data_IF_935049631638
#
_entry.id   IF_935049631638
#
_cell.length_a   1.000
_cell.length_b   1.000
_cell.length_c   1.000
_cell.angle_alpha   90.00
_cell.angle_beta   90.00
_cell.angle_gamma   90.00
#
_symmetry.space_group_name_H-M   'P 1'
#
loop_
_entity.id
_entity.type
_entity.pdbx_description
1 polymer ?
#
# COMPACT_ATOMS: atom_id res chain seq x y z
N UNK A 1 -21.38 -17.28 7.74
CA UNK A 1 -21.79 -17.36 8.83
C UNK A 1 -21.84 -16.41 9.84
N UNK A 2 -22.79 -15.37 10.07
CA UNK A 2 -22.30 -14.06 10.82
C UNK A 2 -22.95 -14.43 12.36
N UNK A 3 -21.92 -13.30 12.89
CA UNK A 3 -22.10 -13.36 14.27
C UNK A 3 -22.71 -11.99 14.55
N UNK A 4 -23.79 -12.11 16.24
CA UNK A 4 -24.39 -11.10 16.29
C UNK A 4 -24.02 -10.52 18.08
N UNK A 5 -22.45 -9.66 18.11
CA UNK A 5 -22.19 -8.94 19.02
C UNK A 5 -23.53 -8.16 19.63
N UNK A 6 -23.95 -8.77 21.12
CA UNK A 6 -24.70 -7.98 21.70
C UNK A 6 -24.22 -7.56 23.13
N UNK A 7 -23.96 -5.98 23.18
CA UNK A 7 -23.59 -4.98 24.35
C UNK A 7 -24.41 -4.62 25.20
N UNK A 8 -24.76 -4.93 26.39
CA UNK A 8 -25.49 -4.32 27.43
C UNK A 8 -24.92 -3.25 28.83
N UNK A 9 -25.34 -2.32 29.50
CA UNK A 9 -24.54 -2.38 30.63
C UNK A 9 -24.60 -3.38 31.81
N UNK A 10 -25.22 -4.42 31.87
CA UNK A 10 -25.53 -6.09 32.48
C UNK A 10 -24.36 -6.73 31.90
N UNK A 11 -24.95 -6.94 30.88
CA UNK A 11 -24.50 -8.33 30.04
C UNK A 11 -24.23 -8.29 28.43
N UNK A 12 -23.71 -9.03 28.27
CA UNK A 12 -22.65 -9.16 26.80
C UNK A 12 -23.03 -10.80 26.14
N UNK A 13 -23.37 -10.30 25.10
CA UNK A 13 -23.78 -12.10 23.95
C UNK A 13 -23.19 -12.11 23.15
N UNK A 14 -22.92 -13.42 22.35
CA UNK A 14 -22.26 -13.49 20.91
C UNK A 14 -23.23 -14.60 20.39
N UNK A 15 -23.87 -14.28 19.34
CA UNK A 15 -24.76 -15.18 19.00
C UNK A 15 -24.96 -15.54 17.51
N UNK A 16 -25.36 -16.28 17.35
CA UNK A 16 -25.00 -16.52 15.74
C UNK A 16 -26.42 -16.88 14.96
N UNK A 17 -27.57 -16.58 15.30
CA UNK A 17 -28.79 -16.41 14.68
C UNK A 17 -28.88 -15.32 15.03
N UNK A 18 -30.35 -14.94 14.44
CA UNK A 18 -30.75 -13.33 14.95
C UNK A 18 -32.19 -13.51 15.83
N UNK A 19 -32.79 -15.28 15.85
CA UNK A 19 -33.72 -14.79 16.26
C UNK A 19 -32.93 -15.44 18.38
N UNK A 20 -32.13 -15.98 18.02
CA UNK A 20 -31.74 -16.05 19.42
C UNK A 20 -30.90 -14.40 20.13
N UNK A 21 -30.22 -13.54 19.09
CA UNK A 21 -29.60 -12.64 19.26
C UNK A 21 -31.02 -11.51 19.35
N UNK A 22 -32.22 -11.56 19.19
CA UNK A 22 -33.50 -10.79 19.50
C UNK A 22 -33.83 -11.14 20.89
N UNK A 23 -33.49 -12.03 21.37
CA UNK A 23 -33.95 -12.30 22.78
C UNK A 23 -33.02 -12.32 23.99
N UNK A 24 -31.54 -12.30 23.49
CA UNK A 24 -30.17 -11.65 24.04
C UNK A 24 -30.81 -9.94 24.02
N UNK A 25 -31.13 -9.50 23.44
CA UNK A 25 -30.90 -7.58 23.06
C UNK A 25 -32.04 -7.32 23.83
N UNK A 26 -33.06 -8.16 24.39
CA UNK A 26 -34.24 -7.70 25.18
C UNK A 26 -33.54 -8.03 27.25
N UNK A 27 -32.76 -8.81 27.25
CA UNK A 27 -32.33 -9.45 28.65
C UNK A 27 -30.76 -8.09 28.66
N UNK A 28 -30.50 -7.24 27.62
CA UNK A 28 -29.91 -6.50 28.30
C UNK A 28 -30.62 -4.44 28.49
N UNK A 29 -29.58 -4.30 29.62
CA UNK A 29 -29.89 -2.94 29.93
C UNK A 29 -29.02 -1.59 28.78
N UNK A 30 -29.82 -1.12 28.20
CA UNK A 30 -29.09 0.18 26.88
C UNK A 30 -28.61 -0.95 26.23
N UNK A 31 -28.99 -1.94 25.43
CA UNK A 31 -28.53 -2.56 24.32
C UNK A 31 -27.79 -2.07 23.15
N UNK A 32 -26.22 -2.25 22.51
CA UNK A 32 -25.71 -1.88 21.56
C UNK A 32 -25.53 -3.18 20.83
N UNK A 33 -25.74 -3.46 19.98
CA UNK A 33 -25.81 -4.50 18.65
C UNK A 33 -25.05 -4.60 17.53
N UNK A 34 -24.78 -5.43 16.70
CA UNK A 34 -23.90 -5.39 15.51
C UNK A 34 -23.31 -6.73 14.86
N UNK A 35 -24.38 -7.16 13.54
CA UNK A 35 -24.16 -7.94 12.73
C UNK A 35 -22.48 -8.18 12.46
N UNK A 36 -21.33 -8.89 12.94
CA UNK A 36 -20.05 -9.10 12.39
C UNK A 36 -19.78 -10.48 11.25
N UNK A 37 -18.72 -10.73 10.46
CA UNK A 37 -18.39 -11.80 9.62
C UNK A 37 -17.81 -12.91 10.49
N UNK A 38 -16.72 -12.67 11.24
CA UNK A 38 -16.07 -13.30 12.22
C UNK A 38 -16.51 -13.50 13.40
N UNK A 39 -15.96 -14.26 14.28
CA UNK A 39 -16.39 -14.55 15.93
C UNK A 39 -15.15 -13.57 16.68
N UNK A 40 -14.02 -13.08 16.40
CA UNK A 40 -13.81 -12.04 16.64
C UNK A 40 -13.78 -10.78 16.49
N UNK A 41 -14.33 -10.75 15.82
CA UNK A 41 -15.02 -9.08 15.44
C UNK A 41 -16.16 -9.04 16.77
N UNK A 42 -16.91 -10.04 16.67
CA UNK A 42 -17.73 -10.28 17.90
C UNK A 42 -17.46 -9.93 19.19
N UNK A 43 -16.03 -10.78 19.35
CA UNK A 43 -15.73 -10.87 20.84
C UNK A 43 -15.14 -9.33 21.12
N UNK A 44 -14.74 -8.96 19.72
CA UNK A 44 -13.68 -7.24 20.60
C UNK A 44 -14.79 -6.54 21.01
N UNK A 45 -16.09 -6.57 20.21
CA UNK A 45 -16.93 -5.56 20.00
C UNK A 45 -18.04 -5.70 21.56
N UNK A 46 -17.90 -6.75 22.36
CA UNK A 46 -18.37 -7.34 23.03
C UNK A 46 -17.42 -6.62 24.76
N UNK A 47 -16.26 -6.80 24.16
CA UNK A 47 -15.11 -6.15 25.10
C UNK A 47 -14.60 -4.79 25.58
N UNK A 48 -15.30 -4.10 24.61
CA UNK A 48 -14.79 -2.66 24.31
C UNK A 48 -12.88 -3.11 23.41
N UNK A 49 -12.34 -4.15 23.89
CA UNK A 49 -11.63 -4.46 22.64
C UNK A 49 -11.59 -3.69 21.45
N UNK A 50 -10.65 -2.26 21.10
CA UNK A 50 -10.07 -2.34 19.49
C UNK A 50 -9.79 -3.10 18.50
N UNK A 51 -10.49 -3.96 18.36
CA UNK A 51 -10.32 -4.83 17.19
C UNK A 51 -9.18 -3.50 16.49
N UNK A 52 -8.10 -4.09 16.83
CA UNK A 52 -7.27 -3.41 15.85
C UNK A 52 -7.67 -4.26 14.64
N UNK A 53 -8.19 -3.08 13.64
CA UNK A 53 -8.04 -3.74 12.75
C UNK A 53 -7.21 -3.79 11.83
N UNK A 54 -6.92 -5.43 11.66
CA UNK A 54 -5.33 -5.73 10.60
C UNK A 54 -6.09 -4.05 9.63
N UNK A 55 -4.56 -3.58 9.95
CA UNK A 55 -5.03 -2.01 8.82
C UNK A 55 -3.90 -2.94 7.75
N UNK A 56 -4.50 -3.62 6.81
CA UNK A 56 -3.91 -3.94 5.80
C UNK A 56 -2.85 -3.10 4.97
N UNK A 57 -1.89 -3.29 5.71
CA UNK A 57 -0.82 -2.36 5.62
C UNK A 57 -0.81 -1.15 4.33
N UNK A 58 -0.05 -0.18 4.42
CA UNK A 58 -0.55 1.23 3.38
C UNK A 58 0.34 0.36 1.96
N UNK A 59 -0.85 0.32 1.01
CA UNK A 59 -0.86 -0.05 -0.17
C UNK A 59 -0.04 1.23 -1.19
N UNK A 60 0.77 0.88 -1.81
CA UNK A 60 1.70 1.65 -2.91
C UNK A 60 1.52 1.15 -4.21
N UNK A 61 1.30 2.52 -5.37
CA UNK A 61 1.53 2.31 -6.44
C UNK A 61 2.77 2.77 -7.38
N UNK A 62 3.02 2.71 -7.94
CA UNK A 62 4.78 2.77 -8.62
C UNK A 62 5.06 2.90 -9.53
N UNK A 63 5.47 4.29 -10.25
CA UNK A 63 5.76 4.03 -11.83
C UNK A 63 6.80 5.50 -12.24
N UNK A 64 7.32 4.89 -13.09
CA UNK A 64 8.88 5.65 -14.03
C UNK A 64 8.39 5.98 -14.95
N UNK A 65 8.62 7.68 -15.39
CA UNK A 65 8.76 8.24 -16.60
C UNK A 65 10.07 8.92 -17.03
N UNK A 66 10.22 8.98 -18.08
CA UNK A 66 11.17 9.89 -19.13
C UNK A 66 11.20 10.58 -20.21
N UNK A 67 11.85 11.39 -20.42
CA UNK A 67 11.59 12.76 -21.48
C UNK A 67 12.67 12.24 -22.24
N UNK A 68 12.54 12.21 -23.24
CA UNK A 68 13.73 11.53 -24.37
C UNK A 68 13.89 12.94 -24.77
N UNK A 69 13.35 14.03 -24.50
CA UNK A 69 13.97 15.47 -25.37
C UNK A 69 14.99 16.42 -24.25
N UNK A 70 14.30 16.64 -22.75
CA UNK A 70 15.30 16.84 -21.31
C UNK A 70 16.44 15.84 -21.06
N UNK A 71 16.26 14.23 -21.25
CA UNK A 71 16.69 13.28 -20.52
C UNK A 71 16.28 13.23 -19.16
N UNK A 72 15.64 13.85 -18.44
CA UNK A 72 14.56 13.80 -16.99
C UNK A 72 14.19 12.57 -17.03
N UNK A 73 14.61 12.04 -16.14
CA UNK A 73 13.31 11.42 -15.31
C UNK A 73 12.93 11.59 -13.93
N UNK A 74 11.46 10.52 -14.05
CA UNK A 74 10.77 11.01 -12.46
C UNK A 74 10.12 9.61 -12.54
N UNK A 75 9.74 9.58 -11.36
CA UNK A 75 8.46 8.82 -10.34
C UNK A 75 7.15 9.37 -9.90
N UNK A 76 6.23 8.63 -10.08
CA UNK A 76 4.74 9.12 -9.58
C UNK A 76 4.33 7.77 -8.76
N UNK A 77 3.62 8.21 -7.46
CA UNK A 77 3.47 7.48 -6.48
C UNK A 77 2.58 7.57 -5.76
N UNK A 78 1.27 6.82 -5.85
CA UNK A 78 0.00 6.64 -4.70
C UNK A 78 0.17 5.63 -3.66
N UNK A 79 -0.15 6.15 -2.47
CA UNK A 79 -0.47 5.56 -1.33
C UNK A 79 -1.70 5.61 -0.58
N UNK A 80 -1.90 4.88 -0.44
CA UNK A 80 -3.14 4.22 0.68
C UNK A 80 -3.23 3.83 1.74
N UNK A 81 -3.81 4.55 2.80
CA UNK A 81 -3.54 4.62 4.49
C UNK A 81 -4.73 4.60 4.84
N UNK A 82 -5.92 3.87 5.03
CA UNK A 82 -6.30 4.16 6.44
C UNK A 82 -8.04 4.77 5.25
N UNK A 83 -7.95 4.28 4.04
CA UNK A 83 -8.76 5.34 3.21
C UNK A 83 -8.66 6.28 2.28
N UNK A 84 -7.48 7.37 2.95
CA UNK A 84 -6.82 8.23 2.65
C UNK A 84 -5.38 8.33 1.48
N UNK A 85 -5.44 8.74 0.42
CA UNK A 85 -4.66 8.56 -0.62
C UNK A 85 -3.46 10.28 -0.67
N UNK A 86 -2.49 9.57 -0.67
CA UNK A 86 -1.39 10.50 -0.77
C UNK A 86 -0.73 10.19 -2.07
N UNK A 87 -0.35 11.65 -2.62
CA UNK A 87 -0.06 11.44 -4.19
C UNK A 87 1.82 11.83 -3.50
N UNK A 88 2.36 11.33 -4.35
CA UNK A 88 3.70 11.93 -4.52
C UNK A 88 4.27 11.85 -5.81
N UNK A 89 5.06 12.76 -6.50
CA UNK A 89 6.46 12.91 -7.80
C UNK A 89 7.41 13.57 -7.43
N UNK A 90 8.60 13.20 -8.22
CA UNK A 90 9.42 13.91 -7.97
C UNK A 90 10.47 13.83 -9.83
N UNK A 91 10.68 14.99 -9.95
CA UNK A 91 11.27 14.93 -11.11
C UNK A 91 13.02 14.99 -10.84
N UNK A 92 13.89 14.23 -11.78
CA UNK A 92 15.70 14.34 -11.70
C UNK A 92 15.88 14.94 -12.88
N UNK A 93 17.11 15.70 -12.68
CA UNK A 93 17.41 16.09 -13.80
C UNK A 93 18.56 15.23 -14.23
N UNK A 94 19.13 15.52 -15.77
CA UNK A 94 19.93 14.39 -16.38
C UNK A 94 21.35 14.33 -15.76
N UNK A 95 21.62 13.00 -15.16
CA UNK A 95 22.62 12.39 -14.56
C UNK A 95 23.09 11.06 -15.23
N UNK A 96 24.07 10.13 -14.29
CA UNK A 96 24.52 8.92 -14.42
C UNK A 96 23.25 7.75 -14.49
N UNK A 97 22.12 8.13 -14.20
CA UNK A 97 20.73 7.08 -14.18
C UNK A 97 20.11 7.30 -14.87
N UNK A 98 19.94 8.53 -15.81
CA UNK A 98 19.57 8.63 -16.80
C UNK A 98 19.45 7.48 -18.21
N UNK A 99 20.64 6.82 -18.47
CA UNK A 99 20.30 5.74 -19.20
C UNK A 99 19.80 5.10 -18.65
N UNK A 100 19.28 4.67 -17.50
CA UNK A 100 18.32 3.52 -17.06
C UNK A 100 16.47 4.03 -17.25
N UNK A 101 16.34 5.64 -18.34
CA UNK A 101 15.23 6.09 -18.28
C UNK A 101 14.39 5.99 -17.25
N UNK A 102 12.62 5.14 -17.65
CA UNK A 102 11.97 4.93 -16.96
C UNK A 102 12.45 4.02 -15.26
N UNK A 103 13.02 3.18 -15.83
CA UNK A 103 13.42 2.18 -14.97
C UNK A 103 14.17 2.79 -14.11
N UNK A 104 15.04 4.04 -13.72
CA UNK A 104 15.37 5.50 -13.13
C UNK A 104 14.95 5.24 -12.02
N UNK A 105 13.30 6.00 -12.33
CA UNK A 105 12.42 6.67 -11.87
C UNK A 105 10.97 5.65 -11.25
N UNK A 106 11.45 4.60 -11.44
CA UNK A 106 10.76 3.54 -10.76
C UNK A 106 11.63 3.31 -9.97
N UNK A 107 13.32 2.83 -9.95
CA UNK A 107 13.69 2.59 -8.80
C UNK A 107 13.71 3.91 -7.66
N UNK A 108 14.19 4.74 -7.91
CA UNK A 108 13.52 6.47 -7.45
C UNK A 108 12.45 6.24 -6.29
N UNK A 109 10.99 5.99 -7.33
CA UNK A 109 9.66 5.87 -6.89
C UNK A 109 9.54 4.61 -5.40
N UNK A 110 10.07 3.71 -5.52
CA UNK A 110 9.99 2.29 -5.25
C UNK A 110 10.83 2.73 -3.61
N UNK A 111 12.59 3.19 -4.09
CA UNK A 111 12.72 3.40 -2.87
C UNK A 111 12.53 4.53 -1.76
N UNK A 112 11.89 5.76 -2.47
CA UNK A 112 11.06 6.19 -1.92
C UNK A 112 10.34 6.05 -1.06
N UNK A 113 8.73 5.02 -2.03
CA UNK A 113 7.99 4.96 -0.74
C UNK A 113 7.90 3.62 0.02
N UNK A 114 9.13 3.03 -0.02
CA UNK A 114 9.37 2.31 1.46
C UNK A 114 10.10 3.22 2.14
N UNK A 115 11.15 4.11 2.27
CA UNK A 115 11.77 4.58 2.79
C UNK A 115 10.75 5.62 3.82
N UNK A 116 9.72 6.05 2.80
CA UNK A 116 8.74 7.00 3.41
C UNK A 116 7.94 5.95 4.52
N UNK A 117 7.40 4.73 4.18
CA UNK A 117 6.50 3.86 4.91
C UNK A 117 7.58 3.49 6.37
N UNK A 118 8.67 3.50 6.29
CA UNK A 118 9.53 3.28 7.35
C UNK A 118 9.77 4.36 8.04
N UNK A 119 9.82 5.65 7.79
CA UNK A 119 9.68 7.13 8.44
C UNK A 119 8.50 7.55 9.35
N UNK A 120 7.44 6.54 8.53
CA UNK A 120 6.16 6.45 9.52
C UNK A 120 5.91 5.21 10.22
N UNK A 121 6.62 4.65 10.17
CA UNK A 121 6.53 3.36 11.40
C UNK A 121 5.84 2.37 10.70
N UNK A 122 5.69 2.06 9.69
CA UNK A 122 4.84 1.12 9.08
C UNK A 122 5.61 0.03 9.31
N UNK A 123 5.08 -1.52 9.54
CA UNK A 123 5.69 -2.40 9.20
C UNK A 123 5.74 -3.55 8.34
N UNK A 124 4.53 -3.45 7.48
CA UNK A 124 4.33 -3.91 6.15
C UNK A 124 4.38 -2.72 5.18
N UNK A 125 4.62 -2.82 3.47
CA UNK A 125 4.08 -2.30 2.62
C UNK A 125 3.45 -3.39 1.21
N UNK A 126 2.55 -2.83 0.84
CA UNK A 126 2.19 -3.90 -0.46
C UNK A 126 2.74 -2.56 -1.54
N UNK A 127 3.47 -3.48 -2.66
CA UNK A 127 3.77 -2.19 -3.70
C UNK A 127 3.55 -2.77 -4.66
N UNK A 128 2.35 -2.25 -5.54
CA UNK A 128 2.10 -2.49 -6.79
C UNK A 128 2.83 -1.51 -7.88
N UNK A 129 3.30 -2.49 -8.58
CA UNK A 129 4.27 -1.83 -10.00
C UNK A 129 4.32 -2.92 -11.18
N UNK A 130 4.99 -2.05 -12.40
CA UNK A 130 4.82 -2.87 -13.51
C UNK A 130 6.38 -3.40 -14.06
N UNK A 131 7.06 -3.08 -13.49
CA UNK A 131 8.32 -3.00 -13.95
C UNK A 131 9.15 -4.16 -13.08
N UNK A 132 9.43 -5.72 -13.35
CA UNK A 132 9.61 -6.67 -12.62
C UNK A 132 10.96 -6.30 -11.99
N UNK A 133 12.13 -5.72 -12.28
CA UNK A 133 13.26 -5.34 -11.64
C UNK A 133 12.93 -4.88 -10.17
N UNK A 134 12.28 -4.10 -10.02
CA UNK A 134 11.78 -3.62 -8.55
C UNK A 134 12.01 -4.30 -7.56
N UNK A 135 11.21 -5.92 -7.67
CA UNK A 135 10.45 -7.12 -6.58
C UNK A 135 12.60 -7.72 -6.93
N UNK A 136 12.61 -8.22 -8.39
CA UNK A 136 14.05 -9.19 -7.78
C UNK A 136 15.37 -8.87 -7.93
N UNK A 137 15.82 -7.01 -7.96
CA UNK A 137 16.67 -6.75 -7.09
C UNK A 137 16.61 -6.79 -5.74
N UNK A 138 15.33 -6.05 -5.09
CA UNK A 138 14.70 -5.80 -3.85
C UNK A 138 15.28 -7.39 -3.02
N UNK A 139 14.51 -8.65 -3.34
CA UNK A 139 14.96 -10.41 -3.42
C UNK A 139 16.28 -10.52 -3.36
N UNK A 140 17.17 -10.05 -4.51
CA UNK A 140 18.34 -10.55 -4.56
C UNK A 140 18.28 -11.84 -5.51
N UNK A 141 16.91 -11.59 -6.33
CA UNK A 141 17.18 -13.12 -7.48
C UNK A 141 17.28 -12.19 -9.16
N UNK A 142 18.02 -11.09 -8.92
CA UNK A 142 18.46 -10.65 -10.27
C UNK A 142 20.22 -10.11 -9.80
N UNK A 143 21.06 -9.99 -10.71
CA UNK A 143 22.37 -9.60 -10.03
C UNK A 143 22.12 -8.03 -10.49
N UNK A 144 22.47 -7.29 -10.01
CA UNK A 144 22.80 -5.45 -9.93
C UNK A 144 23.60 -5.65 -10.62
N UNK A 145 23.82 -4.89 -11.97
CA UNK A 145 25.04 -5.08 -12.87
C UNK A 145 24.87 -3.22 -13.16
N UNK A 146 23.79 -2.52 -13.13
CA UNK A 146 24.19 -1.16 -13.13
C UNK A 146 24.25 -0.30 -12.07
N UNK A 147 24.65 1.08 -11.81
CA UNK A 147 25.02 2.22 -10.62
C UNK A 147 23.81 1.84 -9.72
N UNK A 148 23.14 2.30 -10.66
CA UNK A 148 21.47 2.73 -9.81
C UNK A 148 20.87 1.37 -9.23
N UNK A 149 21.09 -0.07 -9.97
CA UNK A 149 20.36 -1.41 -9.30
C UNK A 149 21.50 -1.69 -8.46
N UNK A 150 22.75 -1.67 -8.02
CA UNK A 150 23.77 -1.54 -7.20
C UNK A 150 22.96 -1.36 -6.22
N UNK A 151 23.04 0.02 -6.57
CA UNK A 151 22.60 1.21 -4.72
C UNK A 151 21.02 0.87 -4.11
N UNK A 152 19.94 0.07 -5.42
CA UNK A 152 18.73 -0.11 -5.15
C UNK A 152 19.12 -1.46 -4.14
N UNK A 153 19.91 -2.40 -4.64
CA UNK A 153 19.68 -3.66 -3.86
C UNK A 153 20.36 -3.34 -2.40
N UNK A 154 21.48 -2.44 -2.37
CA UNK A 154 22.30 -2.08 -0.73
C UNK A 154 21.12 -1.23 -0.03
N UNK A 155 20.47 -0.21 -0.53
CA UNK A 155 19.02 0.20 0.28
C UNK A 155 18.08 -1.18 0.67
N UNK A 156 17.84 -2.02 -0.20
CA UNK A 156 16.82 -3.13 -0.20
C UNK A 156 17.67 -4.15 1.53
N UNK A 157 18.59 -4.28 1.25
CA UNK A 157 19.17 -4.68 2.60
C UNK A 157 18.92 -3.96 3.43
N UNK A 158 19.10 -2.97 3.78
CA UNK A 158 19.02 -1.81 4.75
C UNK A 158 17.39 -1.86 4.85
N UNK A 159 16.58 -1.85 4.59
CA UNK A 159 15.32 -1.78 4.60
C UNK A 159 14.92 -2.70 4.58
N UNK A 160 14.95 -4.45 4.31
CA UNK A 160 14.67 -5.50 4.83
C UNK A 160 14.27 -5.86 6.75
N UNK A 161 15.37 -4.93 6.72
CA UNK A 161 15.58 -5.06 8.57
C UNK A 161 14.57 -4.34 9.11
N UNK A 162 13.76 -3.56 8.66
CA UNK A 162 12.61 -2.61 9.13
C UNK A 162 11.28 -2.63 9.34
N UNK A 163 11.08 -2.86 7.26
CA UNK A 163 10.32 -3.11 7.44
C UNK A 163 9.77 -4.42 6.07
N UNK A 164 8.54 -5.20 6.12
CA UNK A 164 8.26 -6.11 5.19
C UNK A 164 7.60 -5.57 4.19
N UNK A 165 8.16 -5.95 2.66
CA UNK A 165 7.79 -5.37 1.54
C UNK A 165 7.13 -6.60 1.15
N UNK A 166 5.82 -6.26 0.72
CA UNK A 166 4.72 -7.53 -0.72
C UNK A 166 5.32 -6.44 -1.87
N UNK A 167 5.78 -7.46 -3.08
CA UNK A 167 5.04 -7.10 -4.22
C UNK A 167 4.12 -7.57 -4.87
N UNK A 168 3.82 -6.69 -5.94
CA UNK A 168 2.36 -7.08 -6.68
C UNK A 168 2.38 -6.56 -8.12
N UNK A 169 2.88 -7.68 -9.10
CA UNK A 169 2.99 -7.29 -10.04
C UNK A 169 1.75 -6.87 -11.10
N UNK A 170 1.69 -5.52 -11.60
CA UNK A 170 0.86 -5.16 -12.00
C UNK A 170 0.86 -5.18 -13.98
N UNK A 171 -0.47 -5.49 -14.61
CA UNK A 171 -0.20 -5.69 -15.85
C UNK A 171 0.03 -4.11 -16.53
N UNK A 172 1.02 -3.51 -17.37
CA UNK A 172 0.93 -2.26 -17.56
C UNK A 172 -0.38 -2.31 -18.79
N UNK A 173 -0.91 -0.51 -18.50
CA UNK A 173 -1.79 -0.46 -19.43
C UNK A 173 -3.10 -1.57 -19.28
N UNK A 174 -3.63 -1.99 -17.95
CA UNK A 174 -5.15 -3.09 -18.05
C UNK A 174 -5.89 -2.09 -17.16
N UNK A 175 -5.93 -0.60 -17.11
CA UNK A 175 -7.06 -0.20 -16.25
C UNK A 175 -7.13 -0.44 -14.70
N UNK A 176 -5.87 0.04 -14.27
CA UNK A 176 -5.85 -0.04 -12.92
C UNK A 176 -5.82 1.22 -12.59
N UNK A 177 -6.61 1.64 -11.73
CA UNK A 177 -7.13 3.70 -11.85
C UNK A 177 -5.65 4.11 -10.96
N UNK A 178 -5.22 3.13 -10.03
CA UNK A 178 -4.08 3.43 -8.92
C UNK A 178 -2.62 3.59 -9.87
N UNK A 179 -2.59 2.62 -10.86
CA UNK A 179 -1.58 2.48 -11.99
C UNK A 179 -1.08 3.70 -12.62
N UNK A 180 -2.48 3.45 -12.92
CA UNK A 180 -2.89 4.93 -13.92
C UNK A 180 -2.54 6.28 -13.89
N UNK A 181 -3.42 6.49 -12.69
CA UNK A 181 -2.76 7.37 -11.64
C UNK A 181 -1.27 7.72 -11.24
N UNK A 182 -0.46 6.94 -11.02
CA UNK A 182 1.01 6.85 -10.71
C UNK A 182 1.85 6.99 -11.33
N UNK A 183 1.44 6.58 -13.30
CA UNK A 183 1.85 6.96 -14.56
C UNK A 183 1.44 8.50 -14.73
N UNK A 184 0.32 8.82 -14.59
CA UNK A 184 0.21 10.35 -15.08
C UNK A 184 1.03 10.92 -13.96
N UNK A 185 1.06 10.98 -12.69
CA UNK A 185 2.30 11.65 -11.68
C UNK A 185 3.58 11.70 -12.13
N UNK A 186 4.07 10.93 -12.59
CA UNK A 186 5.38 10.54 -13.54
C UNK A 186 5.46 11.50 -14.52
N UNK A 187 4.75 11.19 -15.79
CA UNK A 187 4.52 11.75 -17.09
C UNK A 187 4.99 13.39 -16.31
N UNK A 188 3.18 14.03 -15.84
CA UNK A 188 3.31 15.27 -15.55
C UNK A 188 4.85 15.76 -14.85
N UNK A 189 5.10 15.09 -14.32
CA UNK A 189 6.53 15.44 -13.20
C UNK A 189 8.19 16.17 -14.23
N UNK A 190 8.00 14.85 -15.71
CA UNK A 190 8.79 15.21 -16.55
C UNK A 190 8.58 16.39 -17.57
N UNK A 191 7.52 17.05 -17.71
CA UNK A 191 6.51 17.84 -18.47
C UNK A 191 5.70 17.00 -19.48
N UNK A 192 5.55 15.23 -19.22
CA UNK A 192 5.18 14.94 -20.26
C UNK A 192 3.52 15.17 -20.33
N UNK A 193 2.55 16.42 -20.40
CA UNK A 193 1.47 16.09 -20.09
C UNK A 193 0.60 15.70 -21.39
N UNK A 194 -0.40 14.69 -21.25
CA UNK A 194 -1.19 14.13 -22.61
C UNK A 194 -2.19 15.65 -22.84
N UNK A 195 -1.44 15.92 -24.07
CA UNK A 195 -2.70 16.97 -24.63
C UNK A 195 -3.67 15.81 -25.11
N UNK A 196 -5.01 16.53 -23.94
CA UNK A 196 -5.76 15.73 -24.51
C UNK A 196 -6.77 16.59 -25.77
#
# INVERSE_FOLDING_TARGET
>A
MKYYGIKGENKSFIENDWANAQLRIKECIKPKYKAFKTLEEAEAFINDKVVELEINGPIAYVDGSYNNQTEEYSFGCVLLVNKEEFKFNKKFPKDNYSNARNVAGEIKGASFIIQYAINRGFKTLDIYYDYIGIEKWYLHEWKANSEIAIKYTEFADKARNLIKVTFHKVKSHTNDYYNDMADSLAKKAVGLEWLI
#
